data_IF_480429916300
#
_entry.id   IF_480429916300
#
_cell.length_a   1.000
_cell.length_b   1.000
_cell.length_c   1.000
_cell.angle_alpha   90.00
_cell.angle_beta   90.00
_cell.angle_gamma   90.00
#
_symmetry.space_group_name_H-M   'P 1'
#
loop_
_entity.id
_entity.type
_entity.pdbx_description
1 polymer ?
#
# COMPACT_ATOMS: atom_id res chain seq x y z
N UNK A 1 18.58 -34.98 -5.04
CA UNK A 1 17.97 -34.10 -5.61
C UNK A 1 16.90 -33.70 -5.56
N UNK A 2 15.56 -34.93 -6.06
CA UNK A 2 13.88 -34.65 -5.64
C UNK A 2 13.54 -34.44 -4.58
N UNK A 3 13.79 -35.56 -4.03
CA UNK A 3 13.67 -35.47 -2.39
C UNK A 3 14.00 -33.73 -1.18
N UNK A 4 15.79 -33.71 -1.79
CA UNK A 4 15.63 -32.22 -0.93
C UNK A 4 14.82 -31.47 -1.43
N UNK A 5 14.35 -31.19 -2.97
CA UNK A 5 13.61 -30.01 -3.04
C UNK A 5 12.06 -30.38 -2.60
N UNK A 6 11.59 -30.90 -2.69
CA UNK A 6 10.76 -31.51 -2.26
C UNK A 6 10.01 -31.26 -0.39
N UNK A 7 11.28 -31.27 -0.09
CA UNK A 7 11.29 -31.29 1.47
C UNK A 7 11.23 -29.52 1.71
N UNK A 8 12.13 -28.98 0.85
CA UNK A 8 12.49 -27.07 0.75
C UNK A 8 11.09 -26.78 0.34
N UNK A 9 10.09 -27.41 -0.72
CA UNK A 9 8.88 -27.42 -0.24
C UNK A 9 8.25 -27.29 0.44
N UNK A 10 7.69 -28.19 0.77
CA UNK A 10 7.12 -28.72 2.10
C UNK A 10 7.15 -27.30 3.78
N UNK A 11 8.47 -27.49 3.45
CA UNK A 11 8.69 -26.91 4.51
C UNK A 11 8.54 -24.67 4.58
N UNK A 12 8.45 -24.60 3.11
CA UNK A 12 8.46 -23.56 2.33
C UNK A 12 6.92 -22.61 2.38
N UNK A 13 5.68 -24.17 2.70
CA UNK A 13 4.17 -24.03 2.97
C UNK A 13 3.61 -24.13 4.28
N UNK A 14 4.65 -24.61 5.05
CA UNK A 14 4.31 -24.21 6.73
C UNK A 14 4.76 -23.03 6.78
N UNK A 15 5.67 -22.91 6.49
CA UNK A 15 6.50 -21.43 7.12
C UNK A 15 5.02 -20.16 6.67
N UNK A 16 4.63 -20.27 5.46
CA UNK A 16 3.34 -19.34 4.79
C UNK A 16 2.34 -19.73 5.77
N UNK A 17 1.76 -20.75 6.01
CA UNK A 17 0.71 -20.96 6.92
C UNK A 17 0.91 -20.50 8.70
N UNK A 18 2.28 -21.11 9.11
CA UNK A 18 2.63 -20.31 9.91
C UNK A 18 2.46 -19.15 10.25
N UNK A 19 3.06 -18.33 9.38
CA UNK A 19 2.80 -16.66 8.96
C UNK A 19 1.33 -16.56 8.84
N UNK A 20 0.38 -17.07 8.13
CA UNK A 20 -1.20 -17.17 7.92
C UNK A 20 -1.85 -16.69 9.14
N UNK A 21 -1.99 -18.11 10.03
CA UNK A 21 -2.10 -18.23 11.65
C UNK A 21 -1.62 -17.11 12.27
N UNK A 22 -0.31 -16.67 12.44
CA UNK A 22 0.27 -15.63 13.58
C UNK A 22 -0.49 -14.46 13.07
N UNK A 23 -0.87 -13.83 11.70
CA UNK A 23 -1.51 -12.93 11.21
C UNK A 23 -2.96 -13.01 11.67
N UNK A 24 -3.67 -14.12 11.61
CA UNK A 24 -4.73 -14.36 11.71
C UNK A 24 -5.16 -14.17 13.32
N UNK A 25 -4.14 -14.40 14.24
CA UNK A 25 -3.95 -14.42 15.56
C UNK A 25 -4.01 -12.84 16.09
N UNK A 26 -3.35 -12.35 15.22
CA UNK A 26 -2.91 -10.95 15.68
C UNK A 26 -4.00 -9.96 15.22
N UNK A 27 -5.32 -10.14 14.68
CA UNK A 27 -5.97 -9.59 13.95
C UNK A 27 -7.78 -9.62 14.59
N UNK A 28 -7.39 -9.01 15.68
CA UNK A 28 -7.98 -8.87 16.72
C UNK A 28 -9.50 -7.86 16.32
N UNK A 29 -9.73 -6.48 15.50
CA UNK A 29 -10.86 -5.84 15.05
C UNK A 29 -10.04 -5.78 13.46
N UNK A 30 -10.79 -4.76 12.51
CA UNK A 30 -10.80 -4.45 11.59
C UNK A 30 -10.80 -2.93 11.04
N UNK A 31 -9.73 -2.34 10.57
CA UNK A 31 -9.56 -0.50 10.55
C UNK A 31 -11.25 -0.26 10.25
N UNK A 32 -11.89 -0.89 9.12
CA UNK A 32 -13.52 -0.58 9.34
C UNK A 32 -14.38 -0.04 10.72
N UNK A 33 -14.13 -0.99 11.52
CA UNK A 33 -14.68 -1.35 13.38
C UNK A 33 -14.46 -0.22 13.97
N UNK A 34 -12.58 -0.16 13.74
CA UNK A 34 -11.94 0.65 14.41
C UNK A 34 -12.42 2.30 13.84
N UNK A 35 -12.73 2.40 13.39
CA UNK A 35 -13.00 3.84 12.58
C UNK A 35 -14.60 4.02 12.21
N UNK A 36 -15.28 2.97 12.69
CA UNK A 36 -16.91 3.08 13.34
C UNK A 36 -17.65 4.66 13.53
N UNK A 37 -17.16 5.19 14.02
CA UNK A 37 -17.81 6.39 14.63
C UNK A 37 -16.55 7.59 13.95
N UNK A 38 -15.89 7.40 13.08
CA UNK A 38 -15.13 8.56 12.49
C UNK A 38 -15.92 9.53 11.94
N UNK A 39 -15.95 10.28 12.07
CA UNK A 39 -17.15 11.56 11.49
C UNK A 39 -16.48 11.24 9.47
N UNK A 40 -17.21 11.45 8.79
CA UNK A 40 -16.73 11.30 7.32
C UNK A 40 -16.10 13.22 6.97
N UNK A 41 -14.95 12.86 6.20
CA UNK A 41 -14.19 14.24 5.70
C UNK A 41 -15.91 15.11 4.89
N UNK A 42 -16.74 14.53 4.33
CA UNK A 42 -17.42 15.07 3.41
C UNK A 42 -17.11 15.38 2.25
N UNK A 43 -17.66 16.62 1.86
CA UNK A 43 -17.24 17.09 0.06
C UNK A 43 -16.25 17.52 0.05
N UNK A 44 -15.09 17.47 -0.37
CA UNK A 44 -13.65 17.53 -1.24
C UNK A 44 -13.95 17.68 -2.44
N UNK A 45 -13.76 19.62 -2.61
CA UNK A 45 -14.05 20.66 -3.77
C UNK A 45 -12.27 20.56 -4.50
N UNK A 46 -11.75 19.79 -5.17
CA UNK A 46 -10.06 20.36 -5.72
C UNK A 46 -10.69 21.53 -6.88
N UNK A 47 -9.70 22.27 -7.79
CA UNK A 47 -9.62 23.05 -8.76
C UNK A 47 -8.06 23.19 -9.21
N UNK A 48 -7.72 22.93 -10.31
CA UNK A 48 -6.52 23.59 -10.53
C UNK A 48 -5.89 24.71 -10.55
N UNK A 49 -4.76 24.71 -10.09
CA UNK A 49 -4.29 25.70 -9.59
C UNK A 49 -2.82 26.16 -10.34
N UNK A 50 -2.41 25.68 -10.76
CA UNK A 50 -1.28 26.12 -11.61
C UNK A 50 -1.35 24.63 -12.93
N UNK A 51 -0.78 25.19 -14.32
CA UNK A 51 -0.96 24.45 -15.86
C UNK A 51 0.75 24.29 -15.91
N UNK A 52 1.58 23.37 -15.46
CA UNK A 52 2.54 23.50 -15.94
C UNK A 52 3.15 22.95 -17.14
N UNK A 53 3.44 24.06 -18.04
CA UNK A 53 3.74 24.24 -19.73
C UNK A 53 5.10 23.87 -20.15
N UNK A 54 5.81 23.30 -20.87
CA UNK A 54 7.19 23.05 -21.21
C UNK A 54 7.46 21.70 -22.21
N UNK A 55 6.83 20.79 -21.83
CA UNK A 55 7.43 19.38 -22.17
C UNK A 55 6.90 19.32 -23.84
N UNK A 56 7.67 18.90 -24.74
CA UNK A 56 7.31 18.61 -25.99
C UNK A 56 6.79 16.74 -26.24
N UNK A 57 6.69 16.47 -25.36
CA UNK A 57 6.38 14.53 -25.32
C UNK A 57 5.36 14.26 -23.85
N UNK A 58 5.20 13.45 -23.76
CA UNK A 58 4.21 12.56 -22.46
C UNK A 58 5.05 12.72 -21.93
N UNK A 59 5.02 12.86 -20.25
CA UNK A 59 5.54 13.00 -18.75
C UNK A 59 5.03 11.25 -18.52
N UNK A 60 6.15 10.55 -18.13
CA UNK A 60 6.12 9.19 -17.82
C UNK A 60 6.01 9.68 -16.10
N UNK A 61 6.65 10.32 -15.49
CA UNK A 61 7.34 9.96 -13.99
C UNK A 61 6.84 12.09 -13.48
N UNK A 62 6.99 12.43 -12.02
CA UNK A 62 7.00 13.06 -11.31
C UNK A 62 7.88 12.71 -10.39
N UNK A 63 8.05 14.14 -9.15
CA UNK A 63 8.42 13.71 -8.32
C UNK A 63 8.07 15.25 -7.34
N UNK A 64 7.87 15.30 -5.96
CA UNK A 64 7.94 16.45 -5.20
C UNK A 64 9.50 16.56 -4.55
N UNK A 65 10.05 17.78 -4.56
CA UNK A 65 10.85 17.84 -4.15
C UNK A 65 11.08 18.23 -2.25
N UNK A 66 11.94 17.45 -1.80
CA UNK A 66 11.85 17.23 -0.29
C UNK A 66 11.60 18.96 0.18
N UNK A 67 11.73 20.18 -0.73
CA UNK A 67 11.28 21.29 0.19
C UNK A 67 10.11 21.25 -0.49
N UNK A 68 9.04 21.35 0.39
CA UNK A 68 7.59 21.75 -0.08
C UNK A 68 7.55 23.27 -0.31
N UNK A 69 7.97 23.99 -1.31
CA UNK A 69 8.38 25.05 -2.21
C UNK A 69 6.58 25.47 -2.29
N UNK A 70 6.02 26.67 -1.72
CA UNK A 70 4.89 27.26 -1.37
C UNK A 70 5.07 28.13 -3.00
N UNK A 71 5.20 28.44 -4.08
CA UNK A 71 4.65 28.76 -4.95
C UNK A 71 3.14 29.32 -6.08
#
# INVERSE_FOLDING_TARGET
>A
MSSELEQLRQEAEQLKNQIREARKAAADTTLAHATANVDPVGRIQMRTRRTLRGHLAKIYAMHWASDSSNG
#
